data_IF_219559553425
#
_entry.id   IF_219559553425
#
_cell.length_a   1.000
_cell.length_b   1.000
_cell.length_c   1.000
_cell.angle_alpha   90.00
_cell.angle_beta   90.00
_cell.angle_gamma   90.00
#
_symmetry.space_group_name_H-M   'P 1'
#
loop_
_entity.id
_entity.type
_entity.pdbx_description
1 polymer ?
#
# COMPACT_ATOMS: atom_id res chain seq x y z
N UNK A 1 -0.08 13.30 11.27
CA UNK A 1 0.74 12.22 11.29
C UNK A 1 2.07 12.83 10.83
N UNK A 2 2.67 13.15 9.68
CA UNK A 2 3.66 13.06 9.50
C UNK A 2 4.95 14.19 10.07
N UNK A 3 4.24 15.71 10.48
CA UNK A 3 4.63 16.37 11.25
C UNK A 3 5.06 15.83 12.38
N UNK A 4 4.15 14.84 13.26
CA UNK A 4 4.29 14.16 14.72
C UNK A 4 5.21 12.96 14.46
N UNK A 5 5.39 12.41 13.48
CA UNK A 5 6.94 11.75 12.94
C UNK A 5 8.13 12.40 13.41
N UNK A 6 8.14 13.63 12.42
CA UNK A 6 9.27 14.55 12.62
C UNK A 6 9.55 15.17 14.00
N UNK A 7 9.01 15.51 14.61
CA UNK A 7 8.94 15.78 15.86
C UNK A 7 9.47 14.73 16.89
N UNK A 8 9.51 13.43 17.06
CA UNK A 8 9.67 12.42 17.14
C UNK A 8 11.04 12.06 17.24
N UNK A 9 11.82 12.59 15.83
CA UNK A 9 13.09 11.91 15.81
C UNK A 9 14.35 12.78 16.06
N UNK A 10 15.28 12.10 16.31
CA UNK A 10 16.17 13.31 16.93
C UNK A 10 16.67 13.66 15.12
N UNK A 11 17.36 14.82 15.98
CA UNK A 11 18.33 15.62 14.70
C UNK A 11 18.62 15.00 13.97
N UNK A 12 19.35 14.97 12.14
CA UNK A 12 19.83 13.74 11.42
C UNK A 12 19.04 12.07 11.68
N UNK A 13 17.94 12.01 12.17
CA UNK A 13 16.78 11.03 12.63
C UNK A 13 16.23 10.51 11.08
N UNK A 14 16.08 9.23 10.82
CA UNK A 14 15.64 9.11 9.32
C UNK A 14 14.04 8.33 9.69
N UNK A 15 12.62 8.21 8.97
CA UNK A 15 12.12 7.53 8.97
C UNK A 15 12.02 6.56 7.32
N UNK A 16 11.80 5.60 7.56
CA UNK A 16 10.66 4.74 6.81
C UNK A 16 9.49 4.19 6.67
N UNK A 17 9.11 4.11 5.50
CA UNK A 17 7.49 3.37 5.94
C UNK A 17 7.15 3.02 4.41
N UNK A 18 6.29 2.12 4.33
CA UNK A 18 5.76 1.38 2.79
C UNK A 18 4.30 2.04 2.82
N UNK A 19 3.99 2.57 1.56
CA UNK A 19 2.14 3.18 1.42
C UNK A 19 2.27 2.51 0.29
N UNK A 20 0.80 2.24 0.26
CA UNK A 20 -0.10 1.36 -1.39
C UNK A 20 -0.66 3.32 -1.70
N UNK A 21 -0.67 3.44 -2.71
CA UNK A 21 -1.08 4.36 -3.71
C UNK A 21 -1.84 4.31 -4.90
N UNK A 22 -2.77 5.08 -5.54
CA UNK A 22 -2.86 5.04 -6.79
C UNK A 22 -2.00 5.62 -7.62
N UNK A 23 -1.97 4.88 -9.15
CA UNK A 23 -0.88 5.48 -10.40
C UNK A 23 -1.55 6.97 -10.15
N UNK A 24 -0.63 7.68 -11.14
CA UNK A 24 -0.55 8.80 -11.37
C UNK A 24 -0.91 8.90 -12.75
N UNK A 25 -1.93 9.75 -13.29
CA UNK A 25 -2.52 9.78 -15.26
C UNK A 25 -3.63 9.17 -14.87
N UNK A 26 -3.92 8.25 -14.15
CA UNK A 26 -5.46 7.31 -13.98
C UNK A 26 -6.55 8.73 -14.48
N UNK A 27 -7.74 7.91 -15.11
CA UNK A 27 -9.06 8.52 -15.63
C UNK A 27 -9.74 8.55 -14.38
N UNK A 28 -11.01 9.08 -14.04
CA UNK A 28 -11.73 9.30 -12.99
C UNK A 28 -12.45 7.78 -12.85
N UNK A 29 -12.63 6.95 -14.25
CA UNK A 29 -13.33 5.40 -13.48
C UNK A 29 -12.47 4.59 -12.95
N UNK A 30 -10.53 4.72 -13.67
CA UNK A 30 -9.44 3.88 -12.79
C UNK A 30 -9.51 4.35 -11.47
N UNK A 31 -9.22 5.69 -11.31
CA UNK A 31 -9.57 6.24 -10.31
C UNK A 31 -10.57 5.47 -9.02
N UNK A 32 -11.24 5.68 -9.13
CA UNK A 32 -12.47 5.24 -8.28
C UNK A 32 -12.34 3.24 -8.66
N UNK A 33 -12.03 2.56 -9.60
CA UNK A 33 -11.77 1.50 -9.66
C UNK A 33 -10.58 0.85 -8.77
N UNK A 34 -9.60 1.43 -9.05
CA UNK A 34 -8.22 1.33 -7.83
C UNK A 34 -8.64 1.43 -6.27
N UNK A 35 -8.98 2.98 -6.23
CA UNK A 35 -9.65 3.38 -5.04
C UNK A 35 -10.46 2.06 -4.01
N UNK A 36 -11.35 1.46 -4.59
CA UNK A 36 -11.98 0.44 -4.29
C UNK A 36 -11.64 -1.16 -3.59
N UNK A 37 -10.43 -1.03 -4.88
CA UNK A 37 -9.52 -2.11 -4.20
C UNK A 37 -8.26 -2.35 -3.52
N UNK A 38 -8.07 -1.29 -3.12
CA UNK A 38 -6.56 -0.44 -1.87
C UNK A 38 -7.43 -0.08 -1.15
N UNK A 39 -6.59 0.13 -0.03
CA UNK A 39 -6.96 0.12 1.48
C UNK A 39 -7.71 1.62 1.31
N UNK A 40 -8.49 1.58 3.22
CA UNK A 40 -9.46 3.08 3.05
C UNK A 40 -8.59 4.28 2.74
N UNK A 41 -7.25 4.80 2.82
CA UNK A 41 -6.35 5.59 2.88
C UNK A 41 -5.50 5.55 1.46
N UNK A 42 -5.96 5.30 0.59
CA UNK A 42 -4.87 4.87 -0.76
C UNK A 42 -5.35 6.03 -1.62
N UNK A 43 -6.39 6.53 -1.62
CA UNK A 43 -6.73 7.69 -2.48
C UNK A 43 -5.76 9.49 -1.68
N UNK A 44 -4.78 9.23 -1.65
CA UNK A 44 -4.24 10.69 -1.52
C UNK A 44 -4.36 11.73 -2.63
N UNK A 45 -4.50 13.08 -2.53
CA UNK A 45 -4.89 14.21 -3.17
C UNK A 45 -2.82 14.81 -3.62
N UNK A 46 -1.98 14.14 -3.14
CA UNK A 46 -0.72 14.34 -3.36
C UNK A 46 0.24 13.69 -3.59
N UNK A 47 1.44 13.33 -3.88
CA UNK A 47 2.25 12.36 -3.48
C UNK A 47 3.07 12.55 -2.32
N UNK A 48 3.41 11.40 -1.92
CA UNK A 48 3.92 11.78 -0.47
C UNK A 48 5.46 11.69 -0.08
N UNK A 49 6.23 11.93 -1.64
CA UNK A 49 7.38 12.68 -1.52
C UNK A 49 7.15 14.23 -1.01
N UNK A 50 6.30 15.00 -2.23
CA UNK A 50 5.49 16.24 -1.60
C UNK A 50 4.85 16.56 -0.41
N UNK A 51 3.94 15.47 0.36
CA UNK A 51 3.81 15.69 1.98
C UNK A 51 4.79 15.66 2.72
N UNK A 52 5.69 14.60 2.26
CA UNK A 52 6.92 14.26 3.21
C UNK A 52 7.42 15.72 3.69
N UNK A 53 8.03 16.58 2.14
CA UNK A 53 8.83 18.05 2.10
C UNK A 53 7.78 19.24 2.83
N UNK A 54 6.65 18.74 2.56
CA UNK A 54 5.65 20.10 3.20
C UNK A 54 5.70 19.89 5.03
N UNK A 55 5.99 18.25 5.16
CA UNK A 55 5.66 18.74 6.74
C UNK A 55 7.01 18.87 7.38
N UNK A 56 8.24 19.25 6.20
CA UNK A 56 9.67 19.48 6.52
C UNK A 56 10.71 18.25 6.94
N UNK A 57 10.79 17.12 6.21
CA UNK A 57 11.41 16.24 6.01
C UNK A 57 12.63 16.73 5.04
N UNK A 58 13.58 16.48 4.66
CA UNK A 58 14.88 16.49 3.72
C UNK A 58 15.13 15.16 3.13
N UNK A 59 16.23 14.96 2.36
CA UNK A 59 16.36 13.69 1.45
C UNK A 59 15.31 12.51 1.32
N UNK A 60 14.55 12.82 0.77
CA UNK A 60 13.29 12.14 0.89
C UNK A 60 13.71 11.24 -0.60
N UNK A 61 13.64 9.83 -0.67
CA UNK A 61 13.57 9.15 -1.35
C UNK A 61 12.29 8.06 -1.57
N UNK A 62 11.73 7.80 -2.53
CA UNK A 62 11.54 7.18 -3.34
C UNK A 62 11.71 5.12 -3.71
N UNK A 63 11.32 4.66 -3.68
CA UNK A 63 11.38 3.04 -4.41
C UNK A 63 10.16 2.21 -4.54
N UNK A 64 9.98 1.84 -6.04
CA UNK A 64 9.00 1.40 -6.06
C UNK A 64 8.95 0.12 -5.61
N UNK A 65 8.02 -0.85 -5.17
CA UNK A 65 8.04 -1.88 -4.77
C UNK A 65 6.82 -2.68 -5.18
N UNK A 66 6.23 -2.24 -6.06
CA UNK A 66 5.21 -2.63 -7.17
C UNK A 66 5.32 -3.96 -7.54
N UNK A 67 5.91 -4.40 -7.86
CA UNK A 67 6.45 -6.18 -8.52
C UNK A 67 6.60 -7.00 -7.48
N UNK A 68 7.60 -6.36 -6.17
CA UNK A 68 7.43 -6.97 -5.26
C UNK A 68 6.03 -7.68 -4.28
N UNK A 69 5.26 -6.36 -4.49
CA UNK A 69 3.69 -6.08 -4.05
C UNK A 69 3.04 -6.95 -4.89
N UNK A 70 2.85 -7.28 -6.22
CA UNK A 70 2.62 -8.60 -7.18
C UNK A 70 2.32 -9.48 -6.41
N UNK A 71 3.88 -9.78 -6.35
CA UNK A 71 4.53 -11.47 -6.02
C UNK A 71 4.20 -11.64 -4.40
N UNK A 72 3.87 -10.82 -3.65
CA UNK A 72 3.91 -11.18 -2.31
C UNK A 72 2.03 -11.42 -2.05
N UNK A 73 1.39 -10.55 -3.00
CA UNK A 73 -0.08 -10.61 -2.73
C UNK A 73 -0.64 -12.17 -3.34
N UNK A 74 0.11 -12.33 -4.63
CA UNK A 74 -0.18 -13.89 -4.93
C UNK A 74 0.40 -14.99 -4.06
N UNK A 75 1.79 -14.74 -3.98
CA UNK A 75 2.06 -16.27 -2.62
C UNK A 75 1.42 -16.08 -1.79
N UNK A 76 0.18 -14.93 -0.84
CA UNK A 76 -0.14 -15.13 0.08
C UNK A 76 -1.71 -15.96 -0.24
N UNK A 77 -1.95 -15.16 -1.55
CA UNK A 77 -3.06 -16.08 -1.95
C UNK A 77 -3.27 -17.55 -2.48
N UNK A 78 -1.71 -17.99 -2.78
CA UNK A 78 -1.90 -19.01 -2.80
C UNK A 78 -1.56 -19.97 -1.20
N UNK A 79 -0.78 -19.56 -0.62
CA UNK A 79 -0.92 -19.88 0.78
C UNK A 79 -2.47 -20.00 1.20
N UNK A 80 -2.67 -19.19 1.09
CA UNK A 80 -4.38 -18.86 2.18
C UNK A 80 -4.85 -20.10 1.47
N UNK A 81 -5.25 -20.68 0.08
CA UNK A 81 -6.13 -21.66 -0.59
C UNK A 81 -5.40 -23.49 -0.08
N UNK A 82 -4.11 -23.49 0.16
CA UNK A 82 -3.05 -24.44 0.35
C UNK A 82 -3.70 -24.88 1.57
N UNK A 83 -3.90 -24.04 2.61
CA UNK A 83 -4.47 -23.93 3.76
C UNK A 83 -5.73 -23.49 4.30
N UNK A 84 -6.56 -23.80 3.13
CA UNK A 84 -7.98 -23.58 3.00
C UNK A 84 -8.93 -24.21 4.45
N UNK A 85 -8.85 -25.55 4.46
CA UNK A 85 -9.73 -26.18 5.64
C UNK A 85 -10.02 -26.17 7.03
N UNK A 86 -8.16 -25.33 7.56
CA UNK A 86 -8.20 -24.86 8.84
C UNK A 86 -8.40 -23.37 8.74
N UNK A 87 -8.24 -22.45 7.63
CA UNK A 87 -8.26 -21.19 7.91
C UNK A 87 -9.81 -20.67 7.77
N UNK A 88 -10.76 -22.02 6.63
CA UNK A 88 -12.17 -21.95 6.88
C UNK A 88 -12.55 -22.44 8.34
N UNK A 89 -11.98 -23.51 9.07
CA UNK A 89 -12.84 -23.65 10.42
C UNK A 89 -12.36 -22.53 11.43
N UNK A 90 -10.82 -21.74 11.37
CA UNK A 90 -10.68 -20.57 12.51
C UNK A 90 -11.07 -19.13 11.66
N UNK A 91 -11.47 -19.12 10.61
CA UNK A 91 -12.16 -17.68 10.62
C UNK A 91 -13.77 -17.91 10.20
N UNK A 92 -14.15 -19.18 10.01
CA UNK A 92 -15.60 -18.92 9.08
C UNK A 92 -15.04 -18.72 7.83
N UNK A 93 -15.96 -19.92 7.05
CA UNK A 93 -16.68 -19.74 5.84
C UNK A 93 -16.54 -18.36 4.66
N UNK A 94 -17.35 -17.78 5.02
CA UNK A 94 -17.57 -16.63 4.86
C UNK A 94 -16.16 -14.83 4.58
N UNK A 95 -15.85 -15.29 5.63
CA UNK A 95 -14.47 -14.10 5.94
C UNK A 95 -13.43 -14.89 5.34
N UNK A 96 -13.38 -16.28 5.15
CA UNK A 96 -11.82 -16.68 3.72
C UNK A 96 -12.46 -16.26 2.28
N UNK A 97 -13.82 -16.40 2.13
CA UNK A 97 -14.23 -16.35 0.68
C UNK A 97 -13.99 -14.75 0.84
N UNK A 98 -14.63 -13.85 1.55
CA UNK A 98 -14.26 -12.46 1.17
C UNK A 98 -13.03 -12.03 0.90
N UNK A 99 -12.11 -12.69 2.33
CA UNK A 99 -11.06 -11.98 2.26
C UNK A 99 -9.76 -12.57 1.05
N UNK A 100 -9.79 -13.20 0.26
CA UNK A 100 -9.48 -13.91 -1.29
C UNK A 100 -10.52 -13.36 -2.06
N UNK A 101 -11.19 -13.08 -1.86
CA UNK A 101 -11.84 -11.83 -3.26
C UNK A 101 -11.40 -10.53 -2.93
N UNK A 102 -11.05 -9.68 -2.10
CA UNK A 102 -10.62 -8.95 -1.52
C UNK A 102 -8.82 -8.56 -2.46
N UNK A 103 -8.28 -9.58 -1.80
CA UNK A 103 -6.71 -9.87 -2.38
C UNK A 103 -6.63 -10.33 -3.82
N UNK A 104 -7.78 -10.89 -4.62
CA UNK A 104 -8.03 -11.25 -5.83
C UNK A 104 -8.37 -9.49 -6.60
N UNK A 105 -8.87 -9.21 -6.01
CA UNK A 105 -9.13 -7.89 -6.45
C UNK A 105 -8.55 -6.50 -6.41
N UNK A 106 -7.66 -6.62 -5.19
CA UNK A 106 -6.24 -5.87 -5.45
C UNK A 106 -5.18 -6.46 -6.34
N UNK A 107 -4.65 -7.75 -6.45
CA UNK A 107 -4.17 -8.16 -7.53
C UNK A 107 -4.51 -7.82 -8.76
N UNK A 108 -5.93 -7.85 -9.19
CA UNK A 108 -5.94 -7.49 -10.66
C UNK A 108 -5.88 -5.99 -10.59
N UNK A 109 -5.69 -4.93 -9.76
CA UNK A 109 -5.42 -3.49 -9.42
C UNK A 109 -4.60 -3.39 -9.83
N UNK A 110 -3.62 -4.21 -9.60
CA UNK A 110 -1.75 -4.13 -9.01
C UNK A 110 -1.60 -4.13 -10.89
N UNK A 111 -2.37 -5.78 -11.59
CA UNK A 111 -1.95 -6.10 -12.55
C UNK A 111 -2.35 -4.81 -13.64
N UNK A 112 -3.62 -4.46 -13.11
CA UNK A 112 -3.91 -3.38 -14.54
C UNK A 112 -3.24 -2.02 -13.80
N UNK A 113 -2.27 -2.03 -13.82
CA UNK A 113 -1.07 -0.54 -13.57
C UNK A 113 -2.19 0.75 -12.39
N UNK A 114 -3.43 0.20 -11.48
CA UNK A 114 -3.73 1.57 -10.67
C UNK A 114 -3.32 1.25 -9.25
N UNK A 115 -2.91 0.90 -8.48
CA UNK A 115 -2.49 -0.04 -7.33
C UNK A 115 -0.96 -0.03 -7.61
N UNK A 116 0.10 0.53 -6.49
CA UNK A 116 1.24 0.86 -6.62
C UNK A 116 1.99 0.77 -5.46
N UNK A 117 3.10 -0.01 -4.85
CA UNK A 117 3.47 0.44 -3.17
C UNK A 117 4.68 0.46 -3.55
N UNK A 118 5.19 1.63 -2.53
CA UNK A 118 6.54 2.51 -2.50
C UNK A 118 7.08 2.33 -1.37
N UNK A 119 8.44 1.83 -1.22
CA UNK A 119 8.97 2.54 0.13
C UNK A 119 9.61 4.21 0.39
N UNK A 120 9.03 4.62 0.89
CA UNK A 120 9.61 6.39 1.65
C UNK A 120 10.52 5.74 2.79
N UNK A 121 11.69 6.58 1.78
CA UNK A 121 13.04 6.99 3.20
C UNK A 121 13.24 8.55 3.53
N UNK A 122 13.32 9.28 4.36
CA UNK A 122 13.48 10.77 4.51
C UNK A 122 14.10 11.10 5.91
N UNK A 123 15.16 12.14 6.06
CA UNK A 123 15.70 12.52 7.35
C UNK A 123 14.60 13.34 7.79
N UNK A 124 15.13 13.53 9.26
CA UNK A 124 14.61 15.25 9.53
C UNK A 124 16.00 16.08 9.38
N UNK A 125 16.10 17.32 9.25
CA UNK A 125 16.88 18.11 9.00
C UNK A 125 18.09 18.51 10.32
#
# INVERSE_FOLDING_TARGET
MLRACLRLLRPAGRTAFHTIHLADGLTRAQHRRGARAGPVAVACSRPHTQLLGAAGFVDVRETDLTPEFASVTRAWMESYDAHRPELEALLGRDTFVARQAERRSQLGAIEAGLLRRSMLVASRP
#
